data_IF_547707405978
#
_entry.id   IF_547707405978
#
_cell.length_a   1.000
_cell.length_b   1.000
_cell.length_c   1.000
_cell.angle_alpha   90.00
_cell.angle_beta   90.00
_cell.angle_gamma   90.00
#
_symmetry.space_group_name_H-M   'P 1'
#
loop_
_entity.id
_entity.type
_entity.pdbx_description
1 polymer ?
#
# COMPACT_ATOMS: atom_id res chain seq x y z
N UNK A 1 -23.77 2.15 13.86
CA UNK A 1 -22.49 2.09 13.29
C UNK A 1 -21.93 3.40 13.80
N UNK A 2 -20.54 3.40 14.72
CA UNK A 2 -19.95 4.78 14.65
C UNK A 2 -19.18 5.12 13.87
N UNK A 3 -19.23 6.31 13.44
CA UNK A 3 -18.29 7.21 12.75
C UNK A 3 -17.09 7.49 13.32
N UNK A 4 -15.95 7.28 12.49
CA UNK A 4 -14.73 7.21 13.05
C UNK A 4 -14.04 8.07 12.23
N UNK A 5 -13.32 9.37 12.69
CA UNK A 5 -12.61 10.45 11.55
C UNK A 5 -10.71 9.61 11.95
N UNK A 6 -10.08 9.23 11.48
CA UNK A 6 -8.53 9.08 11.19
C UNK A 6 -7.97 9.81 10.03
N UNK A 7 -6.77 9.84 10.31
CA UNK A 7 -5.46 10.16 9.23
C UNK A 7 -5.34 8.89 8.73
N UNK A 8 -4.95 9.52 6.72
CA UNK A 8 -4.84 8.54 6.30
C UNK A 8 -4.03 9.03 4.97
N UNK A 9 -2.41 8.78 5.02
CA UNK A 9 -1.38 9.14 4.12
C UNK A 9 -1.92 8.63 2.77
N UNK A 10 -1.80 9.73 1.75
CA UNK A 10 -2.54 9.53 0.49
C UNK A 10 -1.59 8.70 -0.08
N UNK A 11 -1.06 7.23 0.21
CA UNK A 11 -0.43 6.42 -0.63
C UNK A 11 -0.63 5.75 -1.99
N UNK A 12 -2.04 6.60 -2.85
CA UNK A 12 -2.20 6.10 -3.97
C UNK A 12 -1.29 7.06 -5.31
N UNK A 13 -1.15 8.65 -3.90
CA UNK A 13 -0.34 9.67 -5.03
C UNK A 13 0.93 9.28 -5.10
N UNK A 14 1.45 8.15 -4.61
CA UNK A 14 3.00 7.87 -4.89
C UNK A 14 3.07 6.90 -5.85
N UNK A 15 2.00 5.93 -7.08
CA UNK A 15 1.76 5.22 -7.35
C UNK A 15 2.94 5.65 -8.52
N UNK A 16 2.92 6.15 -8.94
CA UNK A 16 4.52 6.54 -10.09
C UNK A 16 5.67 6.51 -9.47
N UNK A 17 6.05 7.13 -8.48
CA UNK A 17 7.45 6.90 -7.82
C UNK A 17 7.80 5.64 -7.41
N UNK A 18 6.73 4.64 -7.00
CA UNK A 18 6.39 3.31 -6.53
C UNK A 18 6.92 2.62 -7.88
N UNK A 19 6.30 2.89 -9.10
CA UNK A 19 5.94 1.80 -10.46
C UNK A 19 7.96 1.88 -10.38
N UNK A 20 8.75 3.32 -10.58
CA UNK A 20 9.83 3.43 -10.92
C UNK A 20 10.77 2.53 -10.28
N UNK A 21 10.50 2.85 -8.67
CA UNK A 21 11.07 2.28 -7.49
C UNK A 21 11.34 0.44 -7.64
N UNK A 22 9.82 -0.04 -8.29
CA UNK A 22 10.17 -1.45 -8.36
C UNK A 22 10.51 -1.66 -9.73
N UNK A 23 10.35 -1.40 -10.43
CA UNK A 23 11.25 -1.46 -11.72
C UNK A 23 12.98 -1.02 -11.49
N UNK A 24 13.35 -0.32 -10.49
CA UNK A 24 14.73 -0.34 -10.32
C UNK A 24 14.77 -1.95 -9.42
N UNK A 25 14.35 -2.20 -8.81
CA UNK A 25 14.21 -3.39 -7.61
C UNK A 25 14.40 -4.77 -8.75
N UNK A 26 13.86 -4.93 -9.63
CA UNK A 26 13.56 -5.89 -10.89
C UNK A 26 15.39 -5.99 -11.08
N UNK A 27 15.55 -4.80 -11.40
CA UNK A 27 17.28 -5.42 -12.04
C UNK A 27 18.48 -5.48 -10.87
N UNK A 28 17.67 -5.79 -9.58
CA UNK A 28 18.83 -6.11 -8.27
C UNK A 28 18.58 -7.63 -8.31
N UNK A 29 19.96 -8.38 -8.53
CA UNK A 29 19.83 -9.86 -7.94
C UNK A 29 19.70 -10.10 -6.81
N UNK A 30 19.64 -9.31 -5.55
CA UNK A 30 19.52 -9.72 -4.18
C UNK A 30 18.04 -9.72 -3.80
N UNK A 31 16.82 -9.24 -4.29
CA UNK A 31 15.85 -8.91 -4.09
C UNK A 31 14.74 -10.12 -4.83
N UNK A 32 14.62 -11.12 -3.59
CA UNK A 32 13.31 -12.07 -4.20
C UNK A 32 12.05 -12.07 -5.33
N UNK A 33 12.26 -12.77 -6.72
CA UNK A 33 11.34 -12.27 -7.15
C UNK A 33 9.84 -12.04 -6.87
N UNK A 34 9.43 -12.94 -5.72
CA UNK A 34 8.30 -12.62 -4.80
C UNK A 34 7.90 -11.24 -4.41
N UNK A 35 8.95 -10.87 -4.20
CA UNK A 35 8.44 -9.02 -3.69
C UNK A 35 8.41 -8.26 -4.63
N UNK A 36 9.25 -8.42 -5.69
CA UNK A 36 8.85 -7.33 -6.87
C UNK A 36 7.49 -7.58 -7.33
N UNK A 37 7.18 -9.10 -7.66
CA UNK A 37 6.14 -9.67 -7.90
C UNK A 37 4.95 -9.10 -7.80
N UNK A 38 4.82 -8.80 -5.82
CA UNK A 38 3.64 -8.74 -5.58
C UNK A 38 3.90 -7.03 -5.08
N UNK A 39 4.99 -6.34 -4.94
CA UNK A 39 5.22 -5.01 -5.08
C UNK A 39 4.11 -4.26 -6.46
N UNK A 40 4.34 -4.70 -7.47
CA UNK A 40 3.68 -4.72 -9.03
C UNK A 40 2.02 -4.89 -8.99
N UNK A 41 2.08 -5.98 -8.16
CA UNK A 41 0.24 -6.64 -8.16
C UNK A 41 -0.40 -5.16 -7.33
N UNK A 42 0.23 -4.55 -6.27
CA UNK A 42 -0.52 -3.08 -5.47
C UNK A 42 -0.29 -1.53 -6.99
N UNK A 43 0.64 -1.66 -7.53
CA UNK A 43 0.72 -1.00 -8.45
C UNK A 43 -0.20 -0.95 -9.51
N UNK A 44 -0.57 -1.82 -10.36
CA UNK A 44 -1.76 -2.11 -11.15
C UNK A 44 -2.85 -1.42 -10.71
N UNK A 45 -3.79 -1.04 -12.20
CA UNK A 45 -4.95 -0.62 -11.82
C UNK A 45 -6.21 -1.39 -11.18
N UNK A 46 -7.32 -1.05 -10.31
CA UNK A 46 -7.75 -2.24 -9.78
C UNK A 46 -8.91 -3.08 -10.72
N UNK A 47 -8.33 -3.56 -10.37
CA UNK A 47 -9.16 -5.29 -11.20
C UNK A 47 -9.82 -6.12 -10.42
N UNK A 48 -11.30 -6.49 -11.02
CA UNK A 48 -11.76 -8.13 -10.98
C UNK A 48 -11.66 -8.84 -12.03
N UNK A 49 -11.15 -9.66 -10.64
CA UNK A 49 -11.17 -11.36 -11.65
C UNK A 49 -12.24 -12.39 -11.53
N UNK A 50 -13.27 -12.52 -12.85
CA UNK A 50 -14.97 -12.80 -13.07
C UNK A 50 -14.41 -14.44 -13.48
N UNK A 51 -15.64 -15.56 -12.84
CA UNK A 51 -15.08 -17.00 -13.83
C UNK A 51 -16.22 -16.63 -15.39
N UNK A 52 -15.21 -17.30 -16.08
CA UNK A 52 -15.90 -17.50 -17.22
C UNK A 52 -17.28 -17.71 -17.35
N UNK A 53 -18.25 -18.75 -16.63
CA UNK A 53 -18.90 -19.14 -16.50
C UNK A 53 -20.35 -17.97 -15.94
N UNK A 54 -19.86 -16.79 -15.45
CA UNK A 54 -20.47 -15.66 -15.60
C UNK A 54 -20.54 -14.81 -16.64
N UNK A 55 -19.72 -15.35 -17.51
CA UNK A 55 -19.66 -14.10 -18.80
C UNK A 55 -20.93 -12.96 -19.27
N UNK A 56 -21.84 -14.02 -19.20
CA UNK A 56 -23.57 -13.37 -19.60
C UNK A 56 -23.84 -12.20 -18.52
N UNK A 57 -23.53 -12.80 -17.30
CA UNK A 57 -24.29 -11.66 -16.59
C UNK A 57 -23.65 -10.44 -16.26
N UNK A 58 -22.15 -10.88 -16.56
CA UNK A 58 -20.92 -9.67 -16.71
C UNK A 58 -21.49 -9.04 -18.43
N UNK A 59 -21.83 -9.30 -19.21
CA UNK A 59 -22.61 -8.70 -20.18
C UNK A 59 -23.95 -7.81 -20.36
N UNK A 60 -24.59 -8.36 -19.25
CA UNK A 60 -25.64 -7.54 -18.71
C UNK A 60 -25.54 -6.38 -17.68
N UNK A 61 -24.64 -6.75 -16.92
CA UNK A 61 -24.37 -5.25 -16.73
C UNK A 61 -23.23 -4.23 -16.60
N UNK A 62 -22.39 -5.19 -17.70
CA UNK A 62 -21.15 -3.81 -18.17
C UNK A 62 -21.90 -2.95 -18.51
N UNK A 63 -23.05 -2.34 -19.07
CA UNK A 63 -23.79 -1.48 -19.79
C UNK A 63 -23.61 -0.44 -19.24
N UNK A 64 -24.15 -0.69 -17.33
CA UNK A 64 -24.37 -0.20 -16.10
C UNK A 64 -23.33 0.29 -15.16
N UNK A 65 -21.92 -0.28 -15.44
CA UNK A 65 -20.93 0.11 -14.68
C UNK A 65 -20.24 0.81 -15.47
N UNK A 66 -19.35 1.62 -14.50
CA UNK A 66 -18.21 2.59 -14.89
C UNK A 66 -17.32 2.35 -15.99
N UNK A 67 -17.09 3.38 -16.77
CA UNK A 67 -16.06 2.59 -17.47
C UNK A 67 -14.52 2.15 -17.28
N UNK A 68 -14.94 0.61 -17.89
CA UNK A 68 -13.92 -0.58 -17.54
C UNK A 68 -13.19 -1.27 -18.93
N UNK A 69 -11.78 -1.70 -18.52
CA UNK A 69 -11.50 -2.48 -19.85
C UNK A 69 -11.62 -3.59 -19.43
N UNK A 70 -12.29 -4.60 -20.80
CA UNK A 70 -12.43 -5.74 -20.77
C UNK A 70 -10.88 -6.55 -20.79
N UNK A 71 -10.74 -7.56 -20.01
CA UNK A 71 -9.19 -8.45 -20.79
C UNK A 71 -9.32 -9.74 -20.56
N UNK A 72 -9.37 -10.44 -21.68
CA UNK A 72 -9.62 -12.19 -21.68
C UNK A 72 -8.26 -12.45 -21.91
N UNK A 73 -8.35 -13.48 -21.59
CA UNK A 73 -7.07 -14.42 -21.60
C UNK A 73 -7.36 -16.47 -22.39
N UNK A 74 -7.10 -16.83 -23.59
CA UNK A 74 -8.06 -17.97 -24.03
C UNK A 74 -7.58 -19.09 -22.86
N UNK A 75 -6.33 -19.09 -22.42
CA UNK A 75 -6.16 -20.26 -21.40
C UNK A 75 -6.51 -20.01 -20.27
N UNK A 76 -7.03 -18.66 -19.86
CA UNK A 76 -8.03 -18.63 -18.37
C UNK A 76 -9.22 -19.16 -18.00
N UNK A 77 -9.26 -19.68 -16.86
CA UNK A 77 -11.05 -20.13 -16.55
C UNK A 77 -11.89 -18.88 -16.05
N UNK A 78 -10.86 -17.25 -15.92
CA UNK A 78 -11.43 -16.44 -15.28
C UNK A 78 -11.19 -14.94 -17.05
N UNK A 79 -11.89 -14.01 -16.75
CA UNK A 79 -11.77 -12.82 -17.29
C UNK A 79 -11.30 -11.81 -16.50
N UNK A 80 -11.06 -10.71 -16.55
CA UNK A 80 -10.71 -9.70 -15.87
C UNK A 80 -11.48 -8.44 -16.53
N UNK A 81 -11.95 -7.55 -15.41
CA UNK A 81 -12.19 -5.97 -15.45
C UNK A 81 -11.78 -5.12 -15.03
N UNK A 82 -10.72 -3.81 -15.46
CA UNK A 82 -9.82 -3.11 -15.07
C UNK A 82 -10.56 -1.68 -14.92
N UNK A 83 -9.97 -0.95 -14.10
CA UNK A 83 -11.07 0.32 -13.83
C UNK A 83 -9.81 1.27 -13.82
N UNK A 84 -10.28 2.18 -14.12
CA UNK A 84 -9.14 3.84 -13.81
C UNK A 84 -9.30 3.92 -11.91
N UNK A 85 -10.49 3.59 -11.17
CA UNK A 85 -10.60 4.34 -10.04
C UNK A 85 -10.62 2.71 -8.92
N UNK A 86 -10.42 2.69 -7.76
CA UNK A 86 -10.68 1.83 -7.01
C UNK A 86 -12.70 1.93 -6.57
N UNK A 87 -12.72 3.06 -6.68
CA UNK A 87 -14.50 3.82 -5.97
C UNK A 87 -15.23 2.83 -6.95
N UNK A 88 -15.06 2.93 -8.48
CA UNK A 88 -15.59 2.48 -9.46
C UNK A 88 -15.77 1.25 -9.79
N UNK A 89 -14.59 0.19 -9.18
CA UNK A 89 -13.92 -1.27 -8.71
C UNK A 89 -14.78 -1.56 -7.89
N UNK A 90 -15.15 -0.92 -6.70
CA UNK A 90 -16.00 -1.33 -5.23
C UNK A 90 -17.24 -1.01 -5.66
N UNK A 91 -17.96 -0.12 -6.59
CA UNK A 91 -19.41 0.18 -7.20
C UNK A 91 -19.60 -1.82 -7.96
N UNK A 92 -18.51 -1.64 -8.84
CA UNK A 92 -18.76 -2.99 -10.06
C UNK A 92 -19.14 -4.28 -8.96
N UNK A 93 -18.10 -4.27 -7.79
CA UNK A 93 -17.77 -5.68 -6.94
C UNK A 93 -19.47 -5.45 -6.24
N UNK A 94 -20.25 -4.50 -6.07
CA UNK A 94 -21.64 -4.22 -5.61
C UNK A 94 -22.61 -4.59 -6.20
N UNK A 95 -22.03 -4.49 -7.81
CA UNK A 95 -23.46 -4.68 -8.50
C UNK A 95 -23.41 -6.38 -9.01
N UNK A 96 -21.96 -7.09 -8.97
CA UNK A 96 -21.75 -8.27 -8.81
C UNK A 96 -22.45 -9.46 -8.08
N UNK A 97 -22.01 -8.52 -7.00
CA UNK A 97 -22.52 -9.24 -5.13
C UNK A 97 -23.97 -9.76 -4.78
N UNK A 98 -24.86 -8.13 -6.15
CA UNK A 98 -26.48 -8.56 -6.73
C UNK A 98 -26.69 -9.20 -6.48
N UNK A 99 -26.07 -9.64 -8.06
CA UNK A 99 -26.35 -11.05 -8.57
C UNK A 99 -26.17 -12.53 -8.86
N UNK A 100 -25.24 -12.51 -7.41
CA UNK A 100 -24.43 -13.61 -6.82
C UNK A 100 -23.38 -13.91 -7.96
N UNK A 101 -22.82 -13.58 -8.23
CA UNK A 101 -21.47 -13.36 -9.56
C UNK A 101 -20.45 -13.98 -8.58
N UNK A 102 -19.37 -15.16 -8.69
CA UNK A 102 -18.55 -15.25 -7.73
C UNK A 102 -16.81 -14.59 -8.36
N UNK A 103 -16.65 -13.62 -8.06
CA UNK A 103 -15.01 -13.26 -8.75
C UNK A 103 -13.91 -12.80 -7.24
N UNK A 104 -13.18 -12.30 -7.36
CA UNK A 104 -11.78 -12.32 -6.79
C UNK A 104 -11.40 -10.85 -6.91
N UNK A 105 -11.49 -9.63 -6.31
CA UNK A 105 -10.38 -8.50 -6.59
C UNK A 105 -9.41 -8.49 -6.54
N UNK A 106 -8.35 -7.70 -7.34
CA UNK A 106 -7.12 -8.01 -7.02
C UNK A 106 -6.85 -7.00 -6.18
N UNK A 107 -5.51 -6.91 -5.91
CA UNK A 107 -4.67 -5.82 -5.18
C UNK A 107 -4.57 -4.57 -5.52
N UNK A 108 -4.89 -3.56 -4.89
CA UNK A 108 -4.95 -2.21 -5.29
C UNK A 108 -4.08 -1.25 -4.27
N UNK A 109 -4.24 -0.54 -4.34
CA UNK A 109 -3.66 1.19 -3.01
C UNK A 109 -4.47 1.21 -3.04
N UNK A 110 -4.49 1.68 -1.72
CA UNK A 110 -5.61 2.11 -0.39
C UNK A 110 -4.47 3.62 0.31
N UNK A 111 -5.66 4.31 0.99
CA UNK A 111 -4.76 5.36 1.79
C UNK A 111 -4.58 4.65 2.98
N UNK A 112 -3.23 4.69 3.43
CA UNK A 112 -3.00 3.70 4.36
C UNK A 112 -3.13 5.10 6.11
N UNK A 113 -3.70 4.41 6.66
CA UNK A 113 -3.88 4.32 7.93
C UNK A 113 -3.13 5.19 8.97
N UNK A 114 -3.05 6.00 9.54
CA UNK A 114 -2.06 6.90 10.64
C UNK A 114 -2.23 6.71 12.06
N UNK A 115 -3.75 6.79 11.83
CA UNK A 115 -4.27 7.16 13.54
C UNK A 115 -5.53 6.14 14.07
N UNK A 116 -5.77 5.97 15.23
CA UNK A 116 -6.58 5.04 16.01
C UNK A 116 -7.51 5.41 16.99
N UNK A 117 -8.27 5.94 17.40
CA UNK A 117 -8.82 5.83 18.37
C UNK A 117 -9.01 5.00 19.94
N UNK A 118 -7.68 4.68 20.19
CA UNK A 118 -7.66 3.72 21.53
C UNK A 118 -7.03 4.81 22.68
N UNK A 119 -7.70 4.57 23.51
CA UNK A 119 -7.26 5.02 24.81
C UNK A 119 -5.60 5.03 25.11
N UNK A 120 -5.32 4.06 24.56
CA UNK A 120 -3.70 3.89 24.55
C UNK A 120 -2.86 3.77 23.86
N UNK A 121 -2.14 4.89 23.88
CA UNK A 121 -0.54 4.67 22.24
C UNK A 121 0.00 5.68 22.45
N UNK A 122 0.64 6.23 21.44
CA UNK A 122 1.22 7.77 21.67
C UNK A 122 0.01 8.57 20.61
N UNK A 123 0.24 9.65 21.84
CA UNK A 123 -0.69 11.00 21.36
C UNK A 123 0.07 10.80 19.53
N UNK A 124 -1.45 11.33 18.70
CA UNK A 124 -0.89 11.97 17.13
C UNK A 124 -0.94 13.50 17.57
N UNK A 125 -0.75 14.30 16.57
CA UNK A 125 -1.04 15.76 16.71
C UNK A 125 -2.05 16.13 16.49
N UNK A 126 -2.45 16.97 16.73
CA UNK A 126 -3.81 17.54 16.93
C UNK A 126 -3.82 18.63 15.75
N UNK A 127 -4.46 18.24 14.31
CA UNK A 127 -4.60 18.77 13.48
C UNK A 127 -5.82 18.62 12.72
N UNK A 128 -6.62 19.90 12.07
CA UNK A 128 -7.35 20.24 11.42
C UNK A 128 -8.34 20.61 12.67
N UNK A 129 -8.56 20.04 13.80
CA UNK A 129 -9.26 19.76 15.03
C UNK A 129 -9.92 18.85 15.12
N UNK A 130 -9.03 17.80 14.78
CA UNK A 130 -8.99 16.34 15.23
C UNK A 130 -8.59 16.10 16.44
N UNK A 131 -8.89 15.56 17.75
CA UNK A 131 -8.23 15.57 18.94
C UNK A 131 -8.43 14.07 19.26
N UNK A 132 -7.27 13.85 20.24
CA UNK A 132 -7.52 12.28 20.91
C UNK A 132 -7.18 11.11 20.11
N UNK A 133 -6.49 11.76 18.96
CA UNK A 133 -6.14 10.23 18.46
C UNK A 133 -4.86 9.81 18.89
N UNK A 134 -4.77 8.27 18.57
CA UNK A 134 -3.26 7.81 18.90
C UNK A 134 -2.95 7.47 17.50
N UNK A 135 -1.51 7.31 17.24
CA UNK A 135 -0.42 6.97 16.12
C UNK A 135 -1.05 5.58 16.32
N UNK A 136 -1.05 5.02 15.32
CA UNK A 136 -1.50 3.36 14.29
C UNK A 136 -0.01 3.07 14.73
N UNK A 137 0.21 1.45 15.05
CA UNK A 137 0.99 0.69 15.16
C UNK A 137 1.99 0.38 13.97
N UNK A 138 1.41 0.45 12.70
CA UNK A 138 1.81 0.31 12.03
C UNK A 138 2.77 1.29 10.89
N UNK A 139 2.59 2.54 11.34
CA UNK A 139 3.59 4.10 10.95
C UNK A 139 4.62 3.79 11.67
N UNK A 140 4.25 3.66 13.24
CA UNK A 140 5.28 3.42 13.81
C UNK A 140 6.33 2.38 14.04
N UNK A 141 5.78 1.13 13.45
CA UNK A 141 6.85 -0.03 13.33
C UNK A 141 7.22 0.58 12.16
N UNK A 142 6.94 1.13 11.03
CA UNK A 142 8.09 0.77 9.74
C UNK A 142 8.98 2.08 10.07
N UNK A 143 9.07 2.74 11.46
CA UNK A 143 10.34 3.81 11.26
C UNK A 143 11.34 3.21 13.16
N UNK A 144 10.66 1.91 13.43
CA UNK A 144 11.16 1.63 15.22
C UNK A 144 12.66 1.08 14.32
N UNK A 145 12.71 0.74 13.27
CA UNK A 145 14.28 0.14 13.39
C UNK A 145 15.35 1.22 13.25
N UNK A 146 14.84 2.46 12.77
CA UNK A 146 15.63 4.00 13.06
C UNK A 146 15.56 4.43 14.38
N UNK A 147 14.54 4.34 15.05
CA UNK A 147 14.20 4.98 16.43
C UNK A 147 15.30 3.62 17.57
N UNK A 148 15.45 2.50 17.29
CA UNK A 148 16.48 1.79 17.85
C UNK A 148 18.25 1.75 17.45
N UNK A 149 18.30 2.44 16.56
CA UNK A 149 19.67 2.81 15.89
C UNK A 149 19.58 4.28 16.51
N UNK A 150 19.31 4.72 16.77
CA UNK A 150 19.14 6.00 17.56
C UNK A 150 19.49 6.32 19.20
N UNK A 151 18.27 5.27 19.59
CA UNK A 151 18.59 4.80 21.08
C UNK A 151 19.85 4.27 21.51
N UNK A 152 20.63 3.57 20.55
CA UNK A 152 21.63 2.18 20.62
C UNK A 152 22.74 3.68 20.59
N UNK A 153 22.48 4.26 19.86
CA UNK A 153 23.96 5.53 19.67
C UNK A 153 23.86 5.86 21.05
N UNK A 154 22.97 6.92 21.47
CA UNK A 154 22.62 7.72 22.71
C UNK A 154 22.86 6.34 23.91
N UNK A 155 22.46 4.92 24.01
CA UNK A 155 23.38 4.65 25.08
C UNK A 155 24.73 4.47 25.12
N UNK A 156 25.30 4.46 23.80
CA UNK A 156 27.15 4.25 23.78
C UNK A 156 27.57 5.70 24.49
N UNK A 157 26.60 6.47 24.71
CA UNK A 157 27.13 7.93 24.50
C UNK A 157 27.72 8.81 23.39
N UNK A 158 27.11 8.32 22.07
CA UNK A 158 27.48 8.48 20.83
C UNK A 158 26.87 9.58 20.10
N UNK A 159 27.33 10.50 18.87
CA UNK A 159 26.54 11.64 18.66
C UNK A 159 25.10 10.74 17.95
N UNK A 160 23.78 10.97 17.96
CA UNK A 160 22.81 10.52 17.96
C UNK A 160 22.26 10.75 16.13
N UNK A 161 22.99 11.57 15.80
CA UNK A 161 22.92 12.09 14.51
C UNK A 161 23.56 11.15 13.35
N UNK A 162 24.34 10.39 13.79
CA UNK A 162 25.12 9.34 13.56
C UNK A 162 24.25 8.01 12.52
N UNK A 163 23.32 8.05 13.33
CA UNK A 163 22.30 7.32 12.41
C UNK A 163 21.97 7.02 11.09
N UNK A 164 22.29 8.41 10.74
CA UNK A 164 22.14 8.70 9.10
C UNK A 164 23.46 7.97 8.52
N UNK A 165 24.34 7.79 8.94
CA UNK A 165 25.62 6.94 8.26
C UNK A 165 25.18 5.56 8.15
N UNK A 166 23.88 5.07 8.70
CA UNK A 166 23.52 3.52 8.56
C UNK A 166 22.33 3.42 7.09
N UNK A 167 21.87 4.66 7.74
CA UNK A 167 20.32 4.90 7.03
C UNK A 167 20.12 5.45 5.56
N UNK A 168 21.29 6.83 5.66
CA UNK A 168 20.67 7.83 4.42
C UNK A 168 21.86 7.62 3.47
N UNK A 169 23.08 7.29 4.13
CA UNK A 169 24.38 6.89 3.32
C UNK A 169 24.40 6.24 2.18
N UNK A 170 24.50 6.36 0.75
CA UNK A 170 24.30 6.45 -0.59
C UNK A 170 25.21 4.57 -0.71
N UNK A 171 26.11 4.62 0.30
CA UNK A 171 26.93 3.27 0.63
C UNK A 171 25.77 2.68 1.33
N UNK A 172 25.01 2.88 2.07
CA UNK A 172 24.20 2.21 3.03
C UNK A 172 23.32 0.56 2.34
N UNK A 173 23.53 -0.25 3.15
CA UNK A 173 22.70 -1.28 2.60
C UNK A 173 21.73 -2.03 4.04
N UNK A 174 20.72 -1.63 3.85
CA UNK A 174 19.44 -1.98 4.41
C UNK A 174 18.72 -3.44 4.25
N UNK A 175 18.66 -4.77 5.10
CA UNK A 175 18.58 -6.34 4.70
C UNK A 175 17.06 -6.35 5.59
N UNK A 176 15.86 -6.55 4.57
CA UNK A 176 14.68 -6.72 6.04
C UNK A 176 14.55 -7.69 5.71
N UNK A 177 13.91 -9.14 7.11
CA UNK A 177 13.63 -10.15 6.68
C UNK A 177 12.73 -10.00 6.94
N UNK A 178 11.19 -10.57 6.37
CA UNK A 178 10.13 -10.52 6.38
C UNK A 178 9.15 -11.01 5.84
N UNK A 179 7.58 -11.27 6.79
CA UNK A 179 6.98 -12.43 6.41
C UNK A 179 6.03 -11.81 4.29
N UNK A 180 5.90 -12.70 3.89
CA UNK A 180 5.21 -12.40 2.53
C UNK A 180 3.93 -11.33 2.74
N UNK A 181 3.00 -11.44 3.94
CA UNK A 181 2.53 -10.88 4.59
C UNK A 181 2.11 -9.25 4.84
N UNK A 182 3.96 -9.38 4.75
CA UNK A 182 4.59 -8.12 5.11
C UNK A 182 5.18 -7.06 4.33
N UNK A 183 5.04 -7.42 3.15
CA UNK A 183 5.62 -6.75 1.61
C UNK A 183 4.86 -5.32 1.73
N UNK A 184 3.31 -5.54 1.67
CA UNK A 184 2.60 -4.16 1.47
C UNK A 184 3.39 -3.20 2.63
N UNK A 185 3.21 -3.33 3.55
CA UNK A 185 4.06 -2.53 4.66
C UNK A 185 5.62 -1.87 4.36
N UNK A 186 6.65 -2.75 3.96
CA UNK A 186 7.59 -2.43 3.81
C UNK A 186 8.46 -1.97 2.17
N UNK A 187 7.47 -2.78 1.30
CA UNK A 187 7.34 -2.63 0.02
C UNK A 187 6.80 -1.26 -0.47
N UNK A 188 6.08 -1.05 0.10
CA UNK A 188 4.99 0.23 -0.97
C UNK A 188 4.94 1.08 0.65
N UNK A 189 4.32 0.78 1.51
CA UNK A 189 4.12 2.19 2.79
C UNK A 189 5.51 2.77 3.08
N UNK A 190 6.19 2.11 3.37
CA UNK A 190 7.70 2.62 4.21
C UNK A 190 8.36 3.44 2.85
N UNK A 191 8.50 3.24 1.67
CA UNK A 191 9.07 3.42 0.51
C UNK A 191 8.89 5.00 0.48
N UNK A 192 7.03 4.64 0.57
CA UNK A 192 6.18 6.26 0.39
C UNK A 192 6.43 6.97 1.55
N UNK A 193 6.38 6.45 2.26
CA UNK A 193 6.40 7.52 3.31
C UNK A 193 7.45 7.98 3.27
N UNK A 194 9.06 7.84 3.12
CA UNK A 194 10.30 8.06 3.14
C UNK A 194 10.09 9.13 2.00
N UNK A 195 9.54 8.74 0.35
CA UNK A 195 9.35 9.71 -0.74
C UNK A 195 9.01 11.15 0.01
N UNK A 196 7.87 11.06 0.65
CA UNK A 196 7.06 12.25 1.42
C UNK A 196 7.85 12.60 1.88
N UNK A 197 8.73 12.30 3.29
CA UNK A 197 9.62 12.93 3.39
C UNK A 197 10.87 13.81 2.99
N UNK A 198 11.04 13.01 1.91
CA UNK A 198 12.46 13.85 1.04
C UNK A 198 11.96 14.43 0.78
N UNK A 199 10.99 14.84 0.33
CA UNK A 199 10.22 16.03 -0.63
C UNK A 199 9.92 17.54 -0.13
N UNK A 200 9.91 17.11 1.05
CA UNK A 200 9.42 18.32 2.19
C UNK A 200 11.20 18.85 2.43
N UNK A 201 12.20 18.28 2.68
CA UNK A 201 13.39 19.05 2.81
C UNK A 201 14.27 18.91 1.62
N UNK A 202 13.73 19.39 0.13
CA UNK A 202 14.25 19.83 -1.13
C UNK A 202 13.75 21.15 -0.91
#
# INVERSE_FOLDING_TARGET
MKDVVNWYFKLPDYNDLLKEMASEMEKQDNIRPVVTKTVKEFLEPPVIYIMNDFMDVYKELAPKMAEHKLIEEPKKTSFTIAFKELSKRDEACRMLNERHVRFREGKALVPFRLTGNIEWGVPAPELEGEKGLTVWVWPESLWAPISFTIAYLASQGRDTEEWRKFWCDPEAKVYQFIGQDNIYFYGIAEPAMWMSFQSESL
#
